data_IF_490715947719
#
_entry.id   IF_490715947719
#
_cell.length_a   1.000
_cell.length_b   1.000
_cell.length_c   1.000
_cell.angle_alpha   90.00
_cell.angle_beta   90.00
_cell.angle_gamma   90.00
#
_symmetry.space_group_name_H-M   'P 1'
#
loop_
_entity.id
_entity.type
_entity.pdbx_description
1 polymer ?
#
# COMPACT_ATOMS: atom_id res chain seq x y z
N UNK A 1 11.26 24.75 -9.19
CA UNK A 1 10.64 24.73 -8.98
C UNK A 1 10.80 23.32 -8.59
N UNK A 2 10.36 22.84 -8.32
CA UNK A 2 10.10 21.39 -7.86
C UNK A 2 8.77 21.23 -8.81
N UNK A 3 8.61 19.76 -9.45
CA UNK A 3 8.12 19.33 -10.59
C UNK A 3 7.50 17.87 -9.57
N UNK A 4 7.74 17.56 -8.37
CA UNK A 4 7.64 16.56 -7.70
C UNK A 4 6.06 16.57 -7.73
N UNK A 5 5.77 15.22 -8.17
CA UNK A 5 3.94 15.36 -7.55
C UNK A 5 4.13 14.59 -5.80
N UNK A 6 2.77 15.11 -5.12
CA UNK A 6 3.05 14.18 -4.18
C UNK A 6 2.84 13.20 -3.99
N UNK A 7 3.76 12.22 -3.00
CA UNK A 7 4.11 11.65 -2.64
C UNK A 7 5.08 10.72 -3.26
N UNK A 8 5.80 11.41 -4.27
CA UNK A 8 6.76 11.01 -5.40
C UNK A 8 8.25 11.46 -5.21
N UNK A 9 9.15 10.70 -5.26
CA UNK A 9 10.90 11.25 -4.96
C UNK A 9 11.63 10.32 -6.18
N UNK A 10 12.10 11.00 -6.68
CA UNK A 10 13.19 10.81 -7.53
C UNK A 10 14.65 10.11 -6.74
N UNK A 11 14.82 9.35 -7.11
CA UNK A 11 15.90 8.48 -7.10
C UNK A 11 17.13 8.13 -8.26
N UNK A 12 18.39 7.63 -8.01
CA UNK A 12 19.11 7.38 -9.00
C UNK A 12 19.77 6.30 -8.39
N UNK A 13 19.89 4.95 -9.30
CA UNK A 13 20.96 3.94 -9.38
C UNK A 13 22.17 3.97 -9.03
N UNK A 14 22.82 3.43 -8.91
CA UNK A 14 24.36 3.58 -8.91
C UNK A 14 24.76 3.63 -10.63
N UNK A 15 24.00 3.33 -11.76
CA UNK A 15 24.17 3.24 -13.34
C UNK A 15 23.47 4.45 -13.53
N UNK A 16 23.11 5.39 -12.73
CA UNK A 16 22.47 6.48 -12.73
C UNK A 16 21.13 6.81 -14.21
N UNK A 17 20.44 5.13 -13.57
CA UNK A 17 19.03 5.47 -14.07
C UNK A 17 18.52 5.66 -12.87
N UNK A 18 17.41 6.71 -13.69
CA UNK A 18 16.57 7.60 -12.61
C UNK A 18 15.12 6.67 -12.45
N UNK A 19 14.95 6.19 -10.93
CA UNK A 19 13.34 5.89 -10.46
C UNK A 19 12.95 6.17 -9.82
N UNK A 20 11.51 6.47 -9.26
CA UNK A 20 10.58 6.99 -8.44
C UNK A 20 9.43 6.08 -7.55
N UNK A 21 10.27 6.80 -6.00
CA UNK A 21 9.36 6.22 -4.94
C UNK A 21 8.30 6.85 -4.76
N UNK A 22 7.67 5.88 -4.23
CA UNK A 22 6.37 6.32 -3.93
C UNK A 22 5.68 6.04 -2.24
N UNK A 23 5.50 7.21 -1.40
CA UNK A 23 5.77 7.28 -0.22
C UNK A 23 4.05 7.78 0.35
N UNK A 24 3.70 7.62 1.27
CA UNK A 24 2.88 8.32 2.09
C UNK A 24 2.48 8.36 3.65
N UNK A 25 2.40 9.51 4.46
CA UNK A 25 2.47 9.68 5.48
C UNK A 25 1.08 9.67 6.64
N UNK A 26 0.47 8.91 7.11
CA UNK A 26 -0.81 8.41 7.61
C UNK A 26 -0.75 8.36 9.24
N UNK A 27 -1.54 9.08 10.09
CA UNK A 27 -1.50 9.02 11.50
C UNK A 27 0.09 9.11 12.24
N UNK A 28 1.15 9.78 11.04
CA UNK A 28 1.82 10.55 11.87
C UNK A 28 3.03 9.22 10.78
N UNK A 29 2.62 8.32 10.62
CA UNK A 29 3.79 7.20 10.24
C UNK A 29 4.12 7.34 8.44
N UNK A 30 5.09 7.53 8.51
CA UNK A 30 5.85 7.11 7.15
C UNK A 30 5.90 5.98 6.50
N UNK A 31 5.55 5.21 5.45
CA UNK A 31 4.84 4.14 4.63
C UNK A 31 5.36 4.56 2.94
N UNK A 32 6.45 3.24 2.98
CA UNK A 32 6.69 3.40 1.59
C UNK A 32 5.86 2.61 0.99
N UNK A 33 5.76 2.87 -0.32
CA UNK A 33 4.47 2.21 -1.40
C UNK A 33 4.94 1.50 -2.48
N UNK A 34 6.39 1.84 -2.17
CA UNK A 34 7.33 0.82 -2.87
C UNK A 34 7.78 1.89 -4.36
N UNK A 35 8.48 1.32 -5.78
CA UNK A 35 9.47 1.90 -6.66
C UNK A 35 9.17 1.28 -7.95
N UNK A 36 9.21 2.68 -8.84
CA UNK A 36 8.41 2.37 -9.96
C UNK A 36 9.27 3.48 -11.02
N UNK A 37 9.01 2.59 -12.26
CA UNK A 37 10.14 3.41 -13.24
C UNK A 37 9.35 4.70 -13.90
N UNK A 38 8.64 4.87 -14.10
CA UNK A 38 7.99 6.36 -14.08
C UNK A 38 7.05 6.55 -13.22
N UNK A 39 6.89 7.95 -13.43
CA UNK A 39 6.34 8.48 -12.06
C UNK A 39 4.99 8.81 -11.86
N UNK A 40 4.23 8.29 -13.11
CA UNK A 40 2.95 8.43 -13.25
C UNK A 40 2.41 6.85 -12.41
N UNK A 41 3.12 6.22 -12.52
CA UNK A 41 2.62 4.65 -11.71
C UNK A 41 3.27 5.04 -10.34
N UNK A 42 4.55 5.63 -10.08
CA UNK A 42 4.53 6.45 -8.46
C UNK A 42 2.87 6.69 -7.73
N UNK A 43 3.08 8.04 -8.85
CA UNK A 43 2.00 8.82 -8.62
C UNK A 43 0.28 8.18 -8.39
N UNK A 44 0.23 7.09 -9.02
CA UNK A 44 -0.91 6.04 -8.82
C UNK A 44 -0.48 5.33 -7.61
N UNK A 45 0.46 4.85 -7.34
CA UNK A 45 -0.09 4.24 -6.11
C UNK A 45 0.21 5.21 -5.21
N UNK A 46 0.61 6.22 -4.89
CA UNK A 46 0.00 7.05 -3.81
C UNK A 46 -1.31 8.07 -3.74
N UNK A 47 -2.11 7.90 -5.01
CA UNK A 47 -3.07 8.50 -4.96
C UNK A 47 -3.89 7.25 -4.68
N UNK A 48 -4.08 6.03 -5.21
CA UNK A 48 -4.51 4.81 -4.55
C UNK A 48 -4.46 4.60 -2.22
N UNK A 49 -3.24 4.74 -2.42
CA UNK A 49 -3.08 4.51 -0.81
C UNK A 49 -3.76 5.90 -0.34
N UNK A 50 -3.70 6.94 -0.79
CA UNK A 50 -4.70 8.02 -0.31
C UNK A 50 -6.21 8.25 -0.10
N UNK A 51 -6.94 7.20 -1.46
CA UNK A 51 -8.18 7.17 -1.31
C UNK A 51 -8.45 5.87 -0.10
N UNK A 52 -7.83 5.28 -0.19
CA UNK A 52 -8.32 3.70 0.59
C UNK A 52 -7.77 4.23 1.98
N UNK A 53 -6.79 4.80 2.27
CA UNK A 53 -6.88 5.43 3.96
C UNK A 53 -8.20 6.58 4.34
N UNK A 54 -8.57 7.02 3.45
CA UNK A 54 -9.56 8.14 3.73
C UNK A 54 -11.19 7.42 3.16
N UNK A 55 -11.45 6.31 2.55
CA UNK A 55 -12.43 5.80 2.75
C UNK A 55 -12.65 4.58 3.52
N UNK A 56 -13.58 4.55 4.20
CA UNK A 56 -13.65 3.82 5.48
C UNK A 56 -14.54 2.31 4.83
N UNK A 57 -15.35 2.70 3.18
CA UNK A 57 -16.02 1.51 2.31
C UNK A 57 -15.16 0.66 1.86
N UNK A 58 -13.76 1.73 1.95
CA UNK A 58 -12.90 0.27 0.82
C UNK A 58 -12.19 -0.65 1.47
N UNK A 59 -12.46 -1.68 0.94
CA UNK A 59 -11.46 -3.19 2.14
C UNK A 59 -10.41 -4.03 1.11
N UNK A 60 -10.19 -4.84 2.18
CA UNK A 60 -9.19 -5.71 1.26
C UNK A 60 -9.89 -6.33 -0.07
N UNK A 61 -11.15 -6.68 -0.32
CA UNK A 61 -11.76 -7.28 -1.16
C UNK A 61 -12.06 -6.33 -2.54
N UNK A 62 -11.88 -5.17 -1.90
CA UNK A 62 -11.65 -4.30 -2.98
C UNK A 62 -10.46 -3.72 -4.01
N UNK A 63 -9.16 -4.31 -4.03
CA UNK A 63 -8.35 -5.04 -4.60
C UNK A 63 -8.88 -5.01 -5.92
N UNK A 64 -7.78 -4.52 -7.40
CA UNK A 64 -7.62 -5.02 -8.30
C UNK A 64 -6.53 -5.48 -8.79
N UNK A 65 -6.74 -5.80 -10.14
CA UNK A 65 -4.98 -6.87 -10.37
C UNK A 65 -4.86 -6.03 -11.04
N UNK A 66 -3.70 -5.57 -11.22
CA UNK A 66 -3.20 -4.24 -12.19
C UNK A 66 -2.62 -3.13 -12.00
N UNK A 67 -3.58 -3.22 -10.29
CA UNK A 67 -3.34 -2.21 -9.43
C UNK A 67 -1.63 -1.81 -9.39
N UNK A 68 -1.29 -0.45 -9.70
CA UNK A 68 0.48 -0.04 -9.08
C UNK A 68 1.07 -0.59 -7.67
N UNK A 69 -0.01 -0.24 -6.23
CA UNK A 69 0.06 -0.97 -5.56
C UNK A 69 0.21 -2.00 -5.29
N UNK A 70 1.19 -3.08 -4.52
CA UNK A 70 1.06 -4.19 -4.55
C UNK A 70 -0.13 -4.78 -3.23
N UNK A 71 -0.43 -5.80 -3.80
CA UNK A 71 -1.77 -6.51 -2.64
C UNK A 71 -0.99 -6.22 -1.54
N UNK A 72 0.01 -6.91 -0.85
CA UNK A 72 0.88 -6.86 0.18
C UNK A 72 0.59 -5.70 0.93
N UNK A 73 0.79 -4.62 0.14
CA UNK A 73 0.76 -3.11 0.73
C UNK A 73 -0.55 -2.80 0.83
N UNK A 74 -1.31 -2.91 0.16
CA UNK A 74 -3.11 -2.55 0.15
C UNK A 74 -3.29 -3.65 1.51
N UNK A 75 -3.05 -4.62 1.85
CA UNK A 75 -3.54 -5.31 2.87
C UNK A 75 -2.84 -4.55 4.57
N UNK A 76 -1.81 -3.89 4.18
CA UNK A 76 -1.17 -3.88 5.19
C UNK A 76 -1.73 -2.38 5.61
N UNK A 77 -2.12 -0.98 4.61
CA UNK A 77 -2.42 0.06 4.50
C UNK A 77 -3.91 -0.41 5.23
N UNK A 78 -4.64 -0.98 4.68
CA UNK A 78 -6.01 -1.65 5.52
C UNK A 78 -6.12 -1.34 6.91
N UNK A 79 -5.00 -2.94 6.74
CA UNK A 79 -5.18 -2.60 8.38
C UNK A 79 -4.53 -1.72 9.03
N UNK A 80 -3.76 -0.57 8.65
CA UNK A 80 -3.44 0.41 9.84
C UNK A 80 -4.64 1.17 9.89
N UNK A 81 -5.69 1.45 8.64
CA UNK A 81 -6.43 2.47 9.00
C UNK A 81 -7.04 2.06 9.74
N UNK A 82 -8.02 0.55 9.59
CA UNK A 82 -8.63 0.34 10.86
C UNK A 82 -8.06 -0.25 12.16
N UNK A 83 -7.14 -0.27 12.23
CA UNK A 83 -6.90 -1.14 13.69
C UNK A 83 -5.68 0.26 14.50
N UNK A 84 -5.25 1.28 13.35
CA UNK A 84 -4.40 1.82 14.14
C UNK A 84 -3.06 2.07 14.58
N UNK A 85 -2.53 0.63 13.92
CA UNK A 85 -1.24 0.30 14.13
C UNK A 85 -0.58 -0.53 12.82
N UNK A 86 0.64 -0.20 12.24
CA UNK A 86 0.59 -0.44 11.33
C UNK A 86 1.68 -1.43 11.33
N UNK A 87 1.21 -2.98 10.89
CA UNK A 87 1.96 -3.72 10.66
C UNK A 87 2.93 -4.42 9.58
N UNK A 88 3.73 -3.90 9.38
CA UNK A 88 4.18 -4.42 8.38
C UNK A 88 5.06 -5.68 7.84
N UNK A 89 3.86 -6.54 7.96
CA UNK A 89 3.69 -8.39 7.84
C UNK A 89 2.67 -8.75 7.38
N UNK A 90 2.11 -8.39 6.21
CA UNK A 90 0.94 -8.85 5.19
C UNK A 90 0.99 -10.32 5.68
N UNK A 91 1.70 -11.61 5.56
CA UNK A 91 1.64 -12.82 6.02
C UNK A 91 0.34 -12.48 7.27
N UNK A 92 1.01 -12.06 8.44
CA UNK A 92 0.61 -12.22 9.55
C UNK A 92 -1.12 -11.37 9.65
N UNK A 93 -1.35 -10.30 8.95
CA UNK A 93 -2.20 -9.74 9.13
C UNK A 93 -3.08 -10.58 8.34
N UNK A 94 -2.99 -11.53 6.64
CA UNK A 94 -3.60 -11.72 6.06
C UNK A 94 -4.30 -13.39 6.97
N UNK A 95 -3.55 -13.57 8.39
CA UNK A 95 -3.84 -15.28 8.80
C UNK A 95 -5.01 -14.55 9.45
N UNK A 96 -4.56 -13.24 10.02
CA UNK A 96 -6.02 -12.30 11.30
C UNK A 96 -6.87 -12.64 10.70
N UNK A 97 -7.13 -12.12 9.29
CA UNK A 97 -8.37 -12.21 8.49
C UNK A 97 -8.99 -13.16 8.48
N UNK A 98 -8.22 -14.61 7.88
CA UNK A 98 -8.60 -15.65 7.76
C UNK A 98 -9.56 -15.97 9.37
N UNK A 99 -8.58 -15.90 10.22
CA UNK A 99 -9.00 -16.40 11.71
C UNK A 99 -10.49 -15.95 12.26
N UNK A 100 -10.19 -14.37 11.36
CA UNK A 100 -11.81 -13.65 11.76
C UNK A 100 -12.56 -14.04 10.94
N UNK A 101 -12.61 -14.05 9.36
CA UNK A 101 -13.62 -13.75 8.61
C UNK A 101 -14.26 -15.20 8.36
N UNK A 102 -13.09 -16.17 8.31
CA UNK A 102 -13.32 -17.46 8.30
C UNK A 102 -13.58 -18.64 9.23
N UNK A 103 -14.01 -19.14 9.08
CA UNK A 103 -14.33 -20.39 10.77
C UNK A 103 -12.96 -21.02 10.22
N UNK A 104 -12.56 -21.68 10.89
CA UNK A 104 -11.19 -23.24 11.34
C UNK A 104 -12.15 -24.26 9.92
N UNK A 105 -13.33 -24.77 10.15
CA UNK A 105 -14.18 -25.58 9.00
C UNK A 105 -13.77 -24.66 7.79
N UNK A 106 -14.10 -23.92 7.58
CA UNK A 106 -14.58 -23.18 5.97
C UNK A 106 -12.78 -22.93 5.78
N UNK A 107 -12.22 -23.26 6.45
CA UNK A 107 -10.26 -22.82 6.06
C UNK A 107 -10.09 -24.34 5.62
N UNK A 108 -10.26 -25.54 6.36
CA UNK A 108 -10.33 -26.83 6.28
C UNK A 108 -10.97 -27.53 5.18
N UNK A 109 -11.86 -26.81 4.72
CA UNK A 109 -12.47 -27.17 3.51
C UNK A 109 -11.67 -27.15 1.77
#
# INVERSE_FOLDING_TARGET
>A
MKNETAGVFTSKRKDVTVFYRSSITFRRKHISLGSFEDSESAHRAYTQARLLLRDMNVGVLDYRAGSPLPFEKWVCLVNFRDNGIYIANPIYIMRKMFNYYLSPEEILK
#
